data_IF_673810571656
#
_entry.id   IF_673810571656
#
_cell.length_a   1.000
_cell.length_b   1.000
_cell.length_c   1.000
_cell.angle_alpha   90.00
_cell.angle_beta   90.00
_cell.angle_gamma   90.00
#
_symmetry.space_group_name_H-M   'P 1'
#
loop_
_entity.id
_entity.type
_entity.pdbx_description
1 polymer ?
#
# COMPACT_ATOMS: atom_id res chain seq x y z
N UNK A 1 2.00 -5.66 -1.35
CA UNK A 1 1.24 -6.38 -2.43
C UNK A 1 -0.86 -6.07 -2.21
N UNK A 2 -1.19 -4.58 -2.71
CA UNK A 2 -2.54 -4.60 -2.53
C UNK A 2 -3.61 -5.56 -3.85
N UNK A 3 -4.14 -6.29 -3.12
CA UNK A 3 -5.32 -7.28 -4.32
C UNK A 3 -6.42 -6.14 -4.35
N UNK A 4 -6.97 -6.16 -5.65
CA UNK A 4 -8.41 -6.00 -5.66
C UNK A 4 -9.85 -6.41 -5.24
N UNK A 5 -10.41 -5.91 -5.45
CA UNK A 5 -11.90 -6.54 -4.70
C UNK A 5 -11.54 -7.77 -5.33
N UNK A 6 -11.85 -8.38 -6.31
CA UNK A 6 -12.65 -9.38 -6.96
C UNK A 6 -11.51 -10.18 -6.65
N UNK A 7 -10.83 -10.12 -6.65
CA UNK A 7 -9.33 -11.09 -6.17
C UNK A 7 -9.28 -11.62 -4.61
N UNK A 8 -9.44 -10.74 -3.83
CA UNK A 8 -9.60 -10.87 -2.80
C UNK A 8 -10.67 -11.36 -1.96
N UNK A 9 -12.31 -11.34 -2.69
CA UNK A 9 -13.41 -12.16 -2.92
C UNK A 9 -13.19 -13.46 -3.24
N UNK A 10 -12.57 -13.57 -4.09
CA UNK A 10 -12.04 -15.35 -4.41
C UNK A 10 -11.11 -15.64 -3.24
N UNK A 11 -10.40 -15.17 -2.91
CA UNK A 11 -10.03 -15.82 -1.49
C UNK A 11 -10.46 -16.19 -0.47
N UNK A 12 -11.98 -15.08 -0.28
CA UNK A 12 -12.90 -15.12 0.81
C UNK A 12 -13.66 -16.52 0.33
N UNK A 13 -13.75 -16.70 -0.63
CA UNK A 13 -14.68 -17.75 -1.63
C UNK A 13 -13.79 -19.21 -1.24
N UNK A 14 -12.70 -19.14 -1.36
CA UNK A 14 -11.97 -20.55 -1.32
C UNK A 14 -11.63 -21.00 0.14
N UNK A 15 -11.80 -20.00 1.35
CA UNK A 15 -11.34 -20.13 2.76
C UNK A 15 -12.93 -20.04 3.14
N UNK A 16 -14.40 -20.17 2.43
CA UNK A 16 -15.84 -20.94 2.47
C UNK A 16 -16.07 -19.48 3.40
N UNK A 17 -15.92 -18.00 2.52
CA UNK A 17 -16.65 -17.15 3.36
C UNK A 17 -17.20 -16.57 2.13
N UNK A 18 -18.97 -16.61 2.28
CA UNK A 18 -19.64 -16.35 1.38
C UNK A 18 -19.51 -15.00 0.51
N UNK A 19 -19.58 -15.10 -0.85
CA UNK A 19 -19.64 -13.75 -1.42
C UNK A 19 -20.43 -14.11 -2.16
N UNK A 20 -20.98 -12.77 -3.32
CA UNK A 20 -21.86 -12.79 -3.95
C UNK A 20 -20.95 -13.13 -5.22
N UNK A 21 -22.15 -14.40 -5.89
CA UNK A 21 -21.61 -14.60 -7.33
C UNK A 21 -20.98 -13.17 -8.55
N UNK A 22 -20.21 -13.06 -9.27
CA UNK A 22 -19.57 -12.53 -10.03
C UNK A 22 -18.71 -12.91 -11.16
N UNK A 23 -19.04 -11.47 -11.78
CA UNK A 23 -18.15 -11.45 -13.21
C UNK A 23 -16.85 -10.51 -13.38
N UNK A 24 -15.68 -10.74 -13.58
CA UNK A 24 -14.80 -9.87 -14.50
C UNK A 24 -15.25 -9.09 -15.55
N UNK A 25 -15.18 -7.95 -15.75
CA UNK A 25 -15.65 -7.50 -17.41
C UNK A 25 -14.49 -6.02 -17.28
N UNK A 26 -14.45 -6.38 -18.32
CA UNK A 26 -13.31 -5.58 -19.29
C UNK A 26 -13.64 -4.41 -20.28
N UNK A 27 -14.95 -5.03 -20.99
CA UNK A 27 -15.99 -4.28 -21.84
C UNK A 27 -17.23 -3.93 -20.95
N UNK A 28 -17.76 -2.96 -22.03
CA UNK A 28 -19.38 -2.92 -21.42
C UNK A 28 -20.39 -3.72 -21.79
N UNK A 29 -19.86 -4.90 -23.02
CA UNK A 29 -20.98 -5.99 -23.45
C UNK A 29 -20.32 -6.68 -22.57
N UNK A 30 -19.31 -7.02 -22.18
CA UNK A 30 -19.17 -8.50 -20.92
C UNK A 30 -19.90 -7.94 -19.61
N UNK A 31 -19.63 -6.58 -19.09
CA UNK A 31 -20.53 -6.38 -18.24
C UNK A 31 -22.20 -6.37 -18.40
N UNK A 32 -23.09 -6.61 -19.34
CA UNK A 32 -24.22 -6.65 -20.25
C UNK A 32 -24.66 -8.31 -19.85
N UNK A 33 -23.48 -9.11 -20.39
CA UNK A 33 -23.56 -10.63 -20.43
C UNK A 33 -23.50 -11.28 -18.87
N UNK A 34 -22.54 -10.51 -18.39
CA UNK A 34 -22.65 -10.89 -17.21
C UNK A 34 -24.53 -10.33 -16.21
N UNK A 35 -24.88 -9.36 -16.81
CA UNK A 35 -26.23 -9.27 -16.16
C UNK A 35 -27.32 -10.55 -16.58
N UNK A 36 -27.61 -10.38 -17.70
CA UNK A 36 -27.83 -11.60 -18.66
C UNK A 36 -28.61 -13.05 -17.53
N UNK A 37 -26.75 -13.25 -17.29
CA UNK A 37 -26.67 -14.40 -16.15
C UNK A 37 -27.12 -14.06 -14.72
N UNK A 38 -26.87 -13.04 -14.10
CA UNK A 38 -26.78 -12.81 -12.53
C UNK A 38 -27.95 -12.10 -12.73
N UNK A 39 -28.66 -11.68 -13.06
CA UNK A 39 -29.88 -10.81 -13.29
C UNK A 39 -30.12 -9.34 -13.06
N UNK A 40 -30.26 -8.82 -11.51
CA UNK A 40 -29.65 -7.49 -10.96
C UNK A 40 -28.62 -7.70 -10.73
N UNK A 41 -27.71 -6.48 -10.78
CA UNK A 41 -25.96 -6.95 -10.49
C UNK A 41 -25.77 -5.37 -9.62
N UNK A 42 -24.43 -5.20 -9.09
CA UNK A 42 -23.78 -4.11 -8.96
C UNK A 42 -22.09 -4.39 -9.91
N UNK A 43 -22.26 -3.33 -10.21
CA UNK A 43 -21.14 -3.14 -11.18
C UNK A 43 -20.08 -2.21 -10.21
N UNK A 44 -18.83 -2.61 -10.23
CA UNK A 44 -17.96 -2.02 -9.75
C UNK A 44 -16.37 -1.71 -10.09
N UNK A 45 -16.11 -0.52 -9.88
CA UNK A 45 -14.98 -0.40 -10.35
C UNK A 45 -13.65 -1.28 -9.56
N UNK A 46 -12.60 -1.66 -10.61
CA UNK A 46 -12.06 -2.37 -10.28
C UNK A 46 -10.24 -1.53 -9.81
N UNK A 47 -10.34 -1.28 -8.62
CA UNK A 47 -9.11 -0.31 -8.17
C UNK A 47 -8.44 -0.59 -6.96
N UNK A 48 -7.07 -1.12 -7.19
CA UNK A 48 -6.45 -0.67 -5.25
C UNK A 48 -6.92 0.01 -4.38
N UNK A 49 -7.79 0.61 -4.31
CA UNK A 49 -7.91 2.08 -3.33
C UNK A 49 -9.44 2.01 -2.80
N UNK A 50 -9.81 2.37 -1.66
CA UNK A 50 -10.77 2.36 -1.22
C UNK A 50 -11.62 3.57 -1.85
N UNK A 51 -12.91 3.51 -1.30
CA UNK A 51 -13.89 5.22 -1.33
C UNK A 51 -14.45 5.17 -3.11
N UNK A 52 -14.45 4.18 -3.57
CA UNK A 52 -15.27 3.62 -4.60
C UNK A 52 -16.33 4.34 -5.25
N UNK A 53 -17.05 3.63 -4.28
CA UNK A 53 -18.83 4.18 -3.85
C UNK A 53 -18.82 5.80 -3.82
N UNK A 54 -17.92 6.53 -3.06
CA UNK A 54 -18.20 7.66 -2.78
C UNK A 54 -17.18 8.89 -4.56
N UNK A 55 -16.73 7.62 -5.27
CA UNK A 55 -16.26 8.58 -6.67
C UNK A 55 -17.12 7.93 -7.41
N UNK A 56 -18.43 7.42 -7.01
CA UNK A 56 -18.92 6.96 -8.24
C UNK A 56 -18.98 5.74 -9.07
N UNK A 57 -17.94 4.91 -8.82
CA UNK A 57 -17.07 4.24 -9.15
C UNK A 57 -18.42 2.16 -8.54
N UNK A 58 -19.30 2.64 -8.63
CA UNK A 58 -20.52 1.46 -8.21
C UNK A 58 -21.99 2.01 -8.78
N UNK A 59 -22.48 1.05 -9.26
CA UNK A 59 -23.66 1.14 -9.48
C UNK A 59 -24.53 -0.08 -9.75
N UNK A 60 -25.64 -0.36 -9.02
CA UNK A 60 -26.45 -1.23 -9.12
C UNK A 60 -27.48 -1.25 -10.65
N UNK A 61 -27.74 -2.47 -11.18
CA UNK A 61 -28.51 -2.28 -11.96
C UNK A 61 -29.36 -3.30 -12.48
N UNK A 62 -30.89 -3.27 -12.62
CA UNK A 62 -31.72 -4.58 -13.14
C UNK A 62 -31.74 -4.60 -14.75
N UNK A 63 -30.95 -3.79 -15.45
CA UNK A 63 -30.98 -4.98 -16.73
C UNK A 63 -29.80 -5.08 -17.59
N UNK A 64 -29.73 -5.22 -18.52
CA UNK A 64 -28.19 -5.57 -19.26
C UNK A 64 -28.22 -4.25 -19.92
N UNK A 65 -28.64 -3.55 -20.52
CA UNK A 65 -28.78 -2.34 -20.94
C UNK A 65 -27.86 -1.25 -19.88
N UNK A 66 -28.41 -1.00 -18.97
CA UNK A 66 -28.16 -0.60 -17.82
C UNK A 66 -26.47 -0.96 -17.13
N UNK A 67 -26.83 -2.46 -17.28
CA UNK A 67 -25.38 -2.35 -16.92
C UNK A 67 -24.09 -2.14 -18.21
N UNK A 68 -24.83 -2.20 -19.34
CA UNK A 68 -23.39 -1.55 -20.19
C UNK A 68 -23.48 -0.40 -20.62
N UNK A 69 -24.30 0.34 -19.81
CA UNK A 69 -24.10 1.94 -20.15
C UNK A 69 -23.10 2.19 -18.56
N UNK A 70 -23.68 2.01 -17.53
CA UNK A 70 -22.95 1.93 -16.25
C UNK A 70 -21.34 1.19 -16.26
N UNK A 71 -21.10 -0.04 -16.89
CA UNK A 71 -19.94 -0.27 -17.21
C UNK A 71 -19.15 0.56 -18.17
N UNK A 72 -19.86 0.97 -19.42
CA UNK A 72 -19.01 2.36 -20.40
C UNK A 72 -18.17 3.30 -19.52
N UNK A 73 -19.39 4.01 -18.72
CA UNK A 73 -19.37 5.09 -17.72
C UNK A 73 -18.33 5.17 -16.87
N UNK A 74 -18.25 3.94 -15.94
CA UNK A 74 -17.40 3.29 -14.55
C UNK A 74 -15.80 3.09 -15.86
N UNK A 75 -16.00 2.40 -17.12
CA UNK A 75 -14.33 1.87 -17.09
C UNK A 75 -14.10 3.39 -17.94
N UNK A 76 -14.71 4.19 -18.35
CA UNK A 76 -13.74 5.76 -18.62
C UNK A 76 -13.42 6.59 -17.27
N UNK A 77 -13.73 6.22 -15.96
CA UNK A 77 -13.07 7.11 -15.06
C UNK A 77 -11.97 6.66 -14.38
N UNK A 78 -11.20 7.87 -14.20
CA UNK A 78 -10.08 8.06 -13.26
C UNK A 78 -10.38 8.00 -12.01
N UNK A 79 -10.17 6.99 -10.81
CA UNK A 79 -10.00 7.14 -9.26
C UNK A 79 -9.19 7.54 -8.35
N UNK A 80 -9.42 9.00 -8.37
CA UNK A 80 -7.80 9.03 -7.46
C UNK A 80 -6.30 8.92 -8.02
N UNK A 81 -6.21 8.79 -9.54
CA UNK A 81 -4.97 8.89 -10.23
C UNK A 81 -4.86 7.34 -10.59
N UNK A 82 -6.07 6.82 -10.31
CA UNK A 82 -6.08 5.23 -10.90
C UNK A 82 -7.49 5.02 -12.15
N UNK A 83 -6.62 4.56 -13.09
CA UNK A 83 -7.62 4.85 -14.34
C UNK A 83 -8.43 3.01 -14.06
N UNK A 84 -9.74 3.15 -14.01
CA UNK A 84 -10.52 1.73 -14.08
C UNK A 84 -10.37 0.81 -15.42
N UNK A 85 -9.58 0.17 -14.81
CA UNK A 85 -10.04 -1.01 -16.41
C UNK A 85 -10.48 -2.08 -16.54
N UNK A 86 -10.70 -2.40 -15.37
CA UNK A 86 -12.41 -3.35 -15.06
C UNK A 86 -13.37 -3.36 -14.40
N UNK A 87 -14.44 -3.82 -14.47
CA UNK A 87 -15.59 -3.83 -13.37
C UNK A 87 -15.95 -5.01 -13.18
N UNK A 88 -15.76 -5.45 -11.80
CA UNK A 88 -16.45 -6.61 -11.03
C UNK A 88 -17.93 -6.31 -10.96
N UNK A 89 -18.76 -7.50 -11.84
CA UNK A 89 -20.36 -7.20 -12.07
C UNK A 89 -20.90 -8.69 -10.78
N UNK A 90 -21.57 -8.03 -10.11
CA UNK A 90 -21.71 -9.25 -9.14
C UNK A 90 -23.24 -9.17 -8.58
N UNK A 91 -23.46 -10.29 -8.31
CA UNK A 91 -25.23 -10.35 -7.97
C UNK A 91 -25.47 -9.35 -6.89
N UNK A 92 -26.94 -8.57 -7.06
CA UNK A 92 -27.45 -7.44 -5.92
C UNK A 92 -27.71 -7.87 -4.94
N UNK A 93 -27.31 -7.87 -3.82
CA UNK A 93 -27.58 -8.32 -2.68
C UNK A 93 -29.16 -7.45 -1.70
N UNK A 94 -29.53 -7.97 -1.16
CA UNK A 94 -30.90 -7.45 -0.44
C UNK A 94 -29.79 -7.27 0.98
N UNK A 95 -29.86 -6.08 1.51
CA UNK A 95 -29.28 -5.60 3.03
C UNK A 95 -29.93 -5.22 3.70
N UNK A 96 -30.16 -6.13 4.77
CA UNK A 96 -30.77 -6.12 6.45
C UNK A 96 -30.06 -4.76 7.09
N UNK A 97 -28.84 -5.18 7.31
CA UNK A 97 -27.65 -4.65 8.04
C UNK A 97 -26.24 -4.54 7.12
N UNK A 98 -25.59 -3.62 7.24
CA UNK A 98 -24.05 -3.68 7.50
C UNK A 98 -23.00 -3.20 8.66
N UNK A 99 -22.01 -4.33 8.17
CA UNK A 99 -21.47 -4.76 9.50
C UNK A 99 -20.29 -4.57 8.85
N UNK A 100 -18.89 -4.28 10.12
CA UNK A 100 -17.53 -4.29 9.71
C UNK A 100 -16.55 -5.27 10.20
N UNK A 101 -15.78 -6.31 9.99
CA UNK A 101 -15.17 -6.93 10.25
C UNK A 101 -13.81 -7.25 9.62
N UNK A 102 -12.77 -6.81 10.68
CA UNK A 102 -11.57 -6.39 9.99
C UNK A 102 -10.61 -7.15 10.55
N UNK A 103 -9.19 -7.20 10.42
CA UNK A 103 -7.37 -8.07 10.66
C UNK A 103 -6.87 -7.04 10.06
N UNK A 104 -6.13 -6.49 11.41
CA UNK A 104 -4.53 -5.98 11.05
C UNK A 104 -3.61 -6.11 11.91
N UNK A 105 -2.52 -5.91 11.32
CA UNK A 105 -1.36 -5.77 12.68
C UNK A 105 -1.24 -4.37 13.59
N UNK A 106 -1.39 -4.65 15.01
CA UNK A 106 -0.94 -4.09 15.93
C UNK A 106 0.31 -3.77 16.41
N UNK A 107 1.16 -2.88 15.61
CA UNK A 107 2.38 -3.00 15.61
C UNK A 107 2.52 -2.81 17.17
N UNK A 108 1.80 -1.80 17.52
CA UNK A 108 2.38 -1.84 19.47
C UNK A 108 2.11 -2.94 20.27
N UNK A 109 1.44 -3.58 19.32
CA UNK A 109 1.00 -5.07 20.46
C UNK A 109 1.67 -6.35 20.12
N UNK A 110 2.29 -5.75 18.70
CA UNK A 110 2.74 -7.22 18.12
C UNK A 110 2.14 -8.63 17.45
N UNK A 111 0.88 -7.94 17.20
CA UNK A 111 0.20 -9.38 16.84
C UNK A 111 -1.37 -8.55 16.24
N UNK A 112 -1.81 -9.34 15.61
CA UNK A 112 -3.18 -8.99 15.01
C UNK A 112 -4.20 -8.35 15.85
N UNK A 113 -5.08 -7.72 15.18
CA UNK A 113 -6.26 -7.58 16.07
C UNK A 113 -7.55 -7.34 14.95
N UNK A 114 -8.25 -7.84 16.03
CA UNK A 114 -10.06 -8.44 15.31
C UNK A 114 -10.38 -6.93 15.56
N UNK A 115 -11.38 -6.63 14.48
CA UNK A 115 -12.09 -5.58 14.53
C UNK A 115 -13.56 -5.73 14.08
N UNK A 116 -14.35 -6.01 14.49
CA UNK A 116 -16.21 -6.11 14.68
C UNK A 116 -16.93 -4.64 15.17
N UNK A 117 -17.27 -4.00 14.12
CA UNK A 117 -18.63 -3.48 14.47
C UNK A 117 -20.18 -3.55 13.59
N UNK A 118 -20.79 -2.84 14.29
CA UNK A 118 -22.10 -2.55 13.74
C UNK A 118 -22.53 -1.50 12.33
N UNK A 119 -21.29 -1.03 12.46
CA UNK A 119 -21.68 0.45 11.44
C UNK A 119 -20.51 -0.04 10.28
N UNK A 120 -20.90 -0.48 9.62
CA UNK A 120 -20.30 -1.26 8.05
C UNK A 120 -21.00 0.09 7.13
N UNK A 121 -20.08 -0.19 5.89
CA UNK A 121 -20.17 0.62 5.01
C UNK A 121 -19.54 2.24 4.86
N UNK A 122 -19.16 2.36 6.20
CA UNK A 122 -18.19 3.47 6.16
C UNK A 122 -16.96 3.36 6.76
N UNK A 123 -15.84 4.26 6.21
CA UNK A 123 -14.24 4.15 6.88
C UNK A 123 -14.31 3.81 8.31
N UNK A 124 -13.30 2.82 9.19
CA UNK A 124 -13.22 2.40 10.21
C UNK A 124 -13.37 3.34 10.84
N UNK A 125 -12.32 3.86 10.41
CA UNK A 125 -10.88 4.84 11.37
C UNK A 125 -12.20 6.39 11.48
N UNK A 126 -13.30 6.87 10.59
CA UNK A 126 -13.98 7.95 10.91
C UNK A 126 -15.33 7.11 12.53
N UNK A 127 -15.65 6.01 12.06
CA UNK A 127 -16.62 5.47 13.28
C UNK A 127 -15.51 5.41 14.58
N UNK A 128 -14.38 5.22 14.51
CA UNK A 128 -13.03 4.95 15.68
C UNK A 128 -13.34 6.38 16.13
N UNK A 129 -13.34 7.67 15.71
CA UNK A 129 -13.87 9.26 16.24
C UNK A 129 -14.97 9.42 16.63
N UNK A 130 -16.30 9.13 15.69
CA UNK A 130 -17.12 9.60 16.33
C UNK A 130 -18.17 8.89 17.16
N UNK A 131 -18.36 7.45 16.88
CA UNK A 131 -18.62 6.35 17.93
C UNK A 131 -17.77 5.30 18.33
N UNK A 132 -16.65 5.39 18.99
CA UNK A 132 -15.72 4.85 19.07
C UNK A 132 -16.70 3.38 19.86
N UNK A 133 -17.39 3.60 20.76
CA UNK A 133 -18.15 2.72 21.65
C UNK A 133 -18.87 1.42 20.56
N UNK A 134 -19.20 1.58 19.04
CA UNK A 134 -19.44 0.73 18.79
C UNK A 134 -18.54 0.29 18.12
N UNK A 135 -17.12 0.02 18.36
CA UNK A 135 -16.55 -0.72 17.92
C UNK A 135 -15.59 -1.96 19.03
N UNK A 136 -15.40 -3.34 18.40
CA UNK A 136 -14.90 -3.71 19.54
C UNK A 136 -13.50 -4.42 18.85
N UNK A 137 -12.94 -5.11 19.84
CA UNK A 137 -11.34 -5.49 19.46
C UNK A 137 -11.08 -6.18 20.23
N UNK A 138 -10.72 -7.27 19.33
CA UNK A 138 -10.10 -8.51 20.16
C UNK A 138 -8.63 -8.86 19.41
N UNK A 139 -7.53 -9.15 20.39
CA UNK A 139 -6.00 -9.81 20.26
C UNK A 139 -5.79 -10.87 20.63
N UNK A 140 -6.03 -11.87 19.47
CA UNK A 140 -5.75 -13.20 19.84
C UNK A 140 -4.66 -13.75 20.07
N UNK A 141 -4.39 -14.57 20.69
CA UNK A 141 -2.65 -15.40 20.81
C UNK A 141 -2.10 -15.61 19.68
N UNK A 142 -1.12 -15.37 18.90
CA UNK A 142 -0.52 -15.79 18.01
C UNK A 142 -0.50 -16.86 17.53
N UNK A 143 -0.05 -17.58 18.01
CA UNK A 143 0.02 -19.40 18.18
C UNK A 143 -1.26 -19.94 18.12
N UNK A 144 -2.51 -19.43 19.08
CA UNK A 144 -3.82 -20.40 19.28
C UNK A 144 -4.90 -19.89 18.51
N UNK A 145 -4.61 -18.57 18.21
CA UNK A 145 -5.75 -17.63 16.88
C UNK A 145 -6.66 -17.12 17.89
N UNK A 146 -7.82 -16.63 17.32
CA UNK A 146 -9.12 -16.46 18.03
C UNK A 146 -9.90 -18.29 18.32
N UNK A 147 -10.00 -17.80 19.85
CA UNK A 147 -10.73 -18.52 20.08
C UNK A 147 -12.46 -18.35 20.39
N UNK A 148 -12.94 -19.87 20.16
CA UNK A 148 -14.44 -19.26 19.75
C UNK A 148 -15.16 -18.16 20.92
N UNK A 149 -15.14 -18.56 22.02
CA UNK A 149 -15.51 -18.08 22.97
C UNK A 149 -15.18 -16.54 23.25
N UNK A 150 -14.02 -15.68 22.11
CA UNK A 150 -13.10 -14.74 22.40
C UNK A 150 -14.51 -13.93 21.60
N UNK A 151 -14.17 -14.64 20.13
CA UNK A 151 -14.81 -14.24 18.71
C UNK A 151 -16.31 -13.75 19.47
N UNK A 152 -17.27 -14.56 20.24
CA UNK A 152 -18.56 -14.53 20.82
C UNK A 152 -18.87 -13.01 21.67
N UNK A 153 -17.50 -12.94 22.52
CA UNK A 153 -17.79 -12.19 23.65
C UNK A 153 -17.14 -10.86 22.24
N UNK A 154 -16.71 -10.53 21.56
CA UNK A 154 -16.44 -9.34 20.24
C UNK A 154 -17.49 -9.30 19.62
N UNK A 155 -18.41 -10.63 19.38
CA UNK A 155 -19.34 -10.25 18.19
C UNK A 155 -20.76 -9.62 19.69
N UNK A 156 -20.87 -9.85 20.48
CA UNK A 156 -21.90 -9.15 21.53
C UNK A 156 -21.33 -7.95 22.13
N UNK A 157 -20.02 -7.95 22.73
CA UNK A 157 -19.68 -6.41 22.50
C UNK A 157 -20.10 -5.54 21.27
N UNK A 158 -19.65 -5.82 20.65
CA UNK A 158 -20.51 -4.72 18.75
C UNK A 158 -21.18 -4.65 19.06
N UNK A 159 -22.32 -5.71 18.90
CA UNK A 159 -23.67 -5.56 19.00
C UNK A 159 -24.67 -5.10 20.12
N UNK A 160 -23.88 -4.83 21.01
CA UNK A 160 -24.43 -4.08 22.25
C UNK A 160 -25.17 -2.47 22.21
N UNK A 161 -24.63 -2.24 21.37
CA UNK A 161 -24.96 -0.56 20.41
C UNK A 161 -26.21 -0.44 19.63
N UNK A 162 -26.24 -1.93 18.95
CA UNK A 162 -27.32 -2.05 17.99
C UNK A 162 -28.72 -2.83 18.34
N UNK A 163 -29.27 -2.19 19.13
CA UNK A 163 -30.88 -2.64 19.38
C UNK A 163 -31.47 -3.54 18.18
N UNK A 164 -31.41 -3.33 16.48
CA UNK A 164 -32.25 -4.40 15.75
C UNK A 164 -31.48 -5.51 15.78
N UNK A 165 -30.62 -5.80 16.17
CA UNK A 165 -30.04 -7.08 16.09
C UNK A 165 -30.06 -7.84 17.24
N UNK A 166 -30.81 -7.16 18.63
CA UNK A 166 -30.57 -8.20 19.62
C UNK A 166 -30.96 -9.44 19.48
N UNK A 167 -32.09 -9.85 18.74
CA UNK A 167 -32.87 -10.96 18.54
C UNK A 167 -32.25 -12.11 17.85
N UNK A 168 -31.09 -11.53 17.18
CA UNK A 168 -30.40 -12.35 15.89
C UNK A 168 -29.37 -12.55 16.76
N UNK A 169 -28.87 -11.99 17.47
CA UNK A 169 -27.47 -11.98 18.69
C UNK A 169 -26.85 -13.34 18.50
N UNK A 170 -27.17 -13.85 19.14
CA UNK A 170 -26.80 -15.34 19.37
C UNK A 170 -26.48 -16.16 18.24
N UNK A 171 -27.35 -15.96 17.41
CA UNK A 171 -26.80 -16.67 15.88
C UNK A 171 -25.95 -15.84 14.97
N UNK A 172 -25.78 -14.57 14.97
CA UNK A 172 -25.14 -13.78 14.34
C UNK A 172 -23.34 -13.67 14.87
N UNK A 173 -23.51 -14.21 16.35
CA UNK A 173 -22.33 -14.63 17.55
C UNK A 173 -21.80 -15.48 16.60
N UNK A 174 -22.44 -16.89 16.56
CA UNK A 174 -22.34 -18.35 16.00
C UNK A 174 -21.55 -18.03 14.83
N UNK A 175 -22.10 -17.34 13.35
CA UNK A 175 -21.45 -17.34 11.89
C UNK A 175 -20.77 -16.58 12.58
N UNK A 176 -20.04 -15.62 13.26
CA UNK A 176 -19.05 -14.69 12.97
C UNK A 176 -18.19 -15.60 13.69
N UNK A 177 -18.03 -16.38 14.75
CA UNK A 177 -17.24 -17.15 15.11
C UNK A 177 -16.63 -17.84 13.43
N UNK A 178 -17.51 -18.40 13.18
CA UNK A 178 -16.73 -19.37 11.49
C UNK A 178 -16.32 -18.25 10.84
N UNK A 179 -16.89 -16.83 10.52
CA UNK A 179 -16.21 -16.03 8.91
C UNK A 179 -14.80 -15.67 9.80
N UNK A 180 -15.28 -15.43 11.42
CA UNK A 180 -13.96 -14.53 11.76
C UNK A 180 -12.08 -15.70 11.78
N UNK A 181 -12.63 -17.04 12.39
CA UNK A 181 -11.75 -17.87 11.81
C UNK A 181 -10.91 -18.39 10.37
N UNK A 182 -12.17 -18.11 9.75
CA UNK A 182 -11.71 -18.62 8.46
C UNK A 182 -10.97 -16.96 7.81
N UNK A 183 -11.12 -15.88 8.31
CA UNK A 183 -10.37 -14.71 8.14
C UNK A 183 -8.78 -14.86 8.69
N UNK A 184 -9.07 -14.71 9.81
CA UNK A 184 -7.67 -14.71 10.50
C UNK A 184 -6.74 -16.19 9.73
N UNK A 185 -7.49 -17.33 9.77
CA UNK A 185 -6.44 -17.94 8.67
C UNK A 185 -6.18 -17.59 7.51
N UNK A 186 -6.98 -17.11 6.47
CA UNK A 186 -6.43 -16.75 5.48
C UNK A 186 -5.38 -15.51 5.51
N UNK A 187 -5.64 -14.36 6.66
CA UNK A 187 -4.70 -14.02 7.14
C UNK A 187 -3.27 -14.26 7.25
N UNK A 188 -3.28 -15.01 8.25
CA UNK A 188 -2.37 -15.61 8.76
C UNK A 188 -1.55 -16.40 7.61
N UNK A 189 -2.38 -16.89 6.40
CA UNK A 189 -1.50 -17.82 5.56
C UNK A 189 -0.98 -16.93 3.98
N UNK A 190 -1.30 -15.89 4.08
CA UNK A 190 -1.31 -14.85 3.20
C UNK A 190 -0.04 -14.07 3.37
N UNK A 191 0.19 -13.96 5.04
CA UNK A 191 1.00 -13.16 5.40
C UNK A 191 0.08 -11.70 5.22
N UNK A 192 -0.94 -11.48 5.39
CA UNK A 192 -1.92 -10.24 5.16
C UNK A 192 -1.67 -9.03 6.19
N UNK A 193 -1.26 -7.79 5.89
CA UNK A 193 -1.29 -6.99 6.99
C UNK A 193 -2.43 -6.43 7.45
N UNK A 194 -3.14 -6.16 6.59
CA UNK A 194 -4.59 -6.14 5.94
C UNK A 194 -5.60 -7.19 5.58
N UNK A 195 -6.19 -7.19 6.59
CA UNK A 195 -7.88 -8.35 5.22
C UNK A 195 -9.23 -7.63 6.38
N UNK A 196 -10.17 -7.40 4.90
CA UNK A 196 -11.15 -6.48 5.41
C UNK A 196 -11.99 -7.10 4.96
N UNK A 197 -13.50 -7.23 5.60
CA UNK A 197 -14.66 -7.17 4.69
C UNK A 197 -15.73 -5.63 5.71
N UNK A 198 -16.19 -5.27 4.92
CA UNK A 198 -16.80 -3.72 4.94
C UNK A 198 -17.10 -3.67 3.13
N UNK A 199 -18.67 -3.56 3.30
CA UNK A 199 -19.27 -3.76 4.48
C UNK A 199 -19.27 -5.70 4.38
N UNK A 200 -19.33 -6.39 5.50
CA UNK A 200 -20.05 -7.51 6.09
C UNK A 200 -21.83 -7.53 6.05
N UNK A 201 -22.12 -8.10 4.87
CA UNK A 201 -24.14 -8.30 4.54
C UNK A 201 -24.40 -9.02 5.50
N UNK A 202 -25.25 -8.39 6.36
CA UNK A 202 -26.50 -9.19 6.78
C UNK A 202 -27.52 -9.07 5.56
N UNK A 203 -28.02 -10.23 5.16
CA UNK A 203 -29.33 -10.53 4.34
C UNK A 203 -30.65 -10.63 5.41
N UNK A 204 -32.06 -10.18 4.53
CA UNK A 204 -33.36 -10.31 5.20
C UNK A 204 -33.16 -11.62 5.73
N UNK A 205 -32.79 -12.89 4.82
CA UNK A 205 -33.07 -14.05 5.63
C UNK A 205 -31.91 -14.69 6.54
N UNK A 206 -31.08 -13.61 7.38
CA UNK A 206 -30.03 -13.50 8.53
C UNK A 206 -28.94 -14.91 7.88
N UNK A 207 -28.59 -13.90 6.53
CA UNK A 207 -26.91 -14.85 5.92
C UNK A 207 -25.76 -13.76 6.15
N UNK A 208 -24.56 -13.71 6.52
CA UNK A 208 -23.79 -13.03 6.51
C UNK A 208 -22.66 -13.42 5.33
N UNK A 209 -22.69 -12.01 4.34
CA UNK A 209 -22.09 -12.23 2.82
C UNK A 209 -21.11 -10.66 3.00
N UNK A 210 -19.97 -11.65 2.26
CA UNK A 210 -18.98 -10.62 2.50
C UNK A 210 -19.25 -9.74 1.04
N UNK A 211 -19.57 -8.40 1.21
CA UNK A 211 -20.01 -7.32 -0.07
C UNK A 211 -18.72 -7.28 -0.92
N UNK A 212 -18.23 -6.49 0.06
CA UNK A 212 -17.01 -5.89 -0.43
C UNK A 212 -15.54 -6.41 0.96
N UNK A 213 -14.68 -6.45 -0.26
CA UNK A 213 -13.20 -6.88 0.42
C UNK A 213 -11.96 -6.32 -0.01
N UNK A 214 -10.80 -6.46 1.10
CA UNK A 214 -9.87 -5.39 0.98
C UNK A 214 -8.69 -6.34 2.04
N UNK A 215 -7.76 -6.71 1.05
CA UNK A 215 -6.71 -8.15 1.43
C UNK A 215 -5.22 -7.41 0.85
N UNK A 216 -4.63 -7.08 1.87
CA UNK A 216 -3.16 -6.33 1.33
C UNK A 216 -2.29 -7.78 2.10
N UNK A 217 -1.01 -7.75 1.03
CA UNK A 217 -0.14 -8.89 1.43
C UNK A 217 1.03 -8.28 1.86
N UNK A 218 2.26 -8.41 2.96
CA UNK A 218 3.35 -8.57 3.22
C UNK A 218 3.79 -8.37 1.55
N UNK A 219 4.75 -7.03 1.13
CA UNK A 219 5.33 -7.59 0.24
C UNK A 219 6.99 -8.05 0.50
N UNK A 220 6.97 -7.79 1.89
CA UNK A 220 8.72 -8.81 2.12
C UNK A 220 8.15 -10.05 2.33
N UNK A 221 6.96 -10.83 1.72
CA UNK A 221 6.07 -12.15 2.24
C UNK A 221 5.92 -12.67 0.39
N UNK A 222 6.15 -11.88 -0.68
CA UNK A 222 5.95 -11.65 -2.05
C UNK A 222 6.97 -13.15 -2.41
N UNK A 223 7.37 -13.45 -2.13
CA UNK A 223 8.38 -14.64 -2.53
C UNK A 223 7.81 -15.54 -1.87
N UNK A 224 7.26 -16.24 -0.70
CA UNK A 224 5.73 -17.34 -0.61
C UNK A 224 4.71 -17.30 -1.09
N UNK A 225 4.53 -16.44 -1.89
CA UNK A 225 3.20 -16.12 -2.88
C UNK A 225 3.36 -16.12 -4.05
N UNK A 226 4.46 -17.16 -5.04
CA UNK A 226 4.65 -16.70 -6.11
C UNK A 226 3.41 -16.68 -7.58
N UNK A 227 2.50 -17.42 -7.24
CA UNK A 227 1.53 -17.72 -8.24
C UNK A 227 0.12 -16.68 -8.05
N UNK A 228 0.20 -16.14 -6.68
CA UNK A 228 -0.83 -15.13 -6.16
C UNK A 228 -0.13 -13.88 -7.09
N UNK A 229 1.19 -13.72 -6.68
CA UNK A 229 1.71 -12.74 -7.23
C UNK A 229 2.06 -12.33 -8.75
N UNK A 230 1.85 -13.57 -9.75
CA UNK A 230 1.96 -13.80 -11.26
C UNK A 230 0.24 -13.62 -11.17
N UNK A 231 -1.11 -13.47 -10.70
CA UNK A 231 -1.92 -13.84 -10.82
C UNK A 231 -2.40 -12.14 -11.11
N UNK A 232 -1.91 -11.13 -10.11
CA UNK A 232 -1.81 -9.98 -9.17
C UNK A 232 -0.93 -8.78 -10.63
N UNK A 233 -0.15 -9.92 -11.05
CA UNK A 233 0.70 -9.24 -12.37
C UNK A 233 0.38 -9.17 -13.83
N UNK A 234 -0.77 -10.68 -13.73
CA UNK A 234 -1.47 -10.76 -15.36
C UNK A 234 -2.52 -9.73 -15.15
N UNK A 235 -3.40 -9.42 -14.09
CA UNK A 235 -4.68 -8.33 -14.12
C UNK A 235 -3.72 -7.19 -14.01
N UNK A 236 -2.54 -6.76 -13.89
CA UNK A 236 -2.40 -5.70 -14.30
C UNK A 236 -1.32 -5.29 -15.88
N UNK A 237 -1.19 -6.62 -16.41
CA UNK A 237 -0.21 -6.25 -17.38
C UNK A 237 -1.64 -5.86 -18.36
N UNK A 238 -0.94 -4.91 -19.44
CA UNK A 238 -1.43 -3.98 -20.13
C UNK A 238 -1.25 -2.58 -19.36
N UNK A 239 -0.87 -2.69 -17.90
CA UNK A 239 -0.41 -1.32 -17.52
C UNK A 239 0.82 -1.03 -17.87
N UNK A 240 0.91 0.05 -18.26
CA UNK A 240 2.01 1.05 -18.99
C UNK A 240 2.79 1.79 -17.72
N UNK A 241 2.52 0.80 -16.61
CA UNK A 241 3.42 1.63 -15.35
C UNK A 241 2.28 2.57 -14.45
N UNK A 242 1.45 2.69 -14.59
CA UNK A 242 -0.02 2.92 -14.20
C UNK A 242 -0.64 2.74 -13.60
N UNK A 243 -0.32 1.39 -12.03
CA UNK A 243 -0.74 0.85 -11.13
C UNK A 243 -1.37 1.83 -9.90
N UNK A 244 -1.34 3.53 -9.83
CA UNK A 244 -1.39 4.55 -8.91
C UNK A 244 -0.38 4.53 -8.03
N UNK A 245 0.70 3.63 -8.56
CA UNK A 245 2.08 3.12 -7.74
C UNK A 245 3.17 4.83 -8.34
N UNK A 246 3.75 5.41 -7.67
CA UNK A 246 4.58 6.40 -8.18
C UNK A 246 5.63 5.97 -9.01
N UNK A 247 5.92 6.51 -10.48
CA UNK A 247 6.58 5.70 -11.42
C UNK A 247 7.92 5.69 -10.89
N UNK A 248 8.79 6.02 -9.98
CA UNK A 248 9.62 6.72 -9.51
C UNK A 248 10.18 5.37 -8.66
N UNK A 249 8.77 5.32 -8.00
CA UNK A 249 9.00 3.99 -6.98
C UNK A 249 8.63 2.27 -7.60
N UNK A 250 8.24 2.67 -8.93
CA UNK A 250 7.96 1.10 -9.73
C UNK A 250 9.70 1.01 -10.41
N UNK A 251 10.20 2.33 -10.73
CA UNK A 251 11.32 1.77 -11.11
C UNK A 251 12.26 1.15 -10.08
N UNK A 252 12.41 2.40 -9.23
CA UNK A 252 12.98 1.63 -8.62
C UNK A 252 12.94 0.43 -7.89
N UNK A 253 12.00 0.03 -7.59
CA UNK A 253 11.98 -1.86 -7.10
C UNK A 253 12.18 -2.68 -8.04
N UNK A 254 12.05 -2.11 -9.63
CA UNK A 254 12.74 -3.25 -10.26
C UNK A 254 14.64 -3.16 -10.32
N UNK A 255 15.02 -1.99 -9.65
CA UNK A 255 16.18 -1.69 -9.52
C UNK A 255 16.88 -2.64 -8.55
N UNK A 256 15.84 -2.91 -7.42
CA UNK A 256 16.11 -3.42 -5.87
C UNK A 256 16.59 -2.66 -5.27
N UNK A 257 16.20 -0.86 -5.36
CA UNK A 257 16.06 -0.05 -4.57
C UNK A 257 15.20 0.39 -3.65
N UNK A 258 15.16 0.69 -2.42
CA UNK A 258 13.66 1.14 -1.22
C UNK A 258 13.94 2.94 -1.75
N UNK A 259 12.87 2.89 -1.93
CA UNK A 259 12.84 4.36 -2.95
C UNK A 259 11.32 4.96 -2.24
N UNK A 260 11.20 5.91 -1.41
CA UNK A 260 9.73 6.51 -1.53
C UNK A 260 10.25 8.15 -2.40
N UNK A 261 9.23 8.22 -3.05
CA UNK A 261 9.36 10.23 -3.48
C UNK A 261 8.25 10.59 -2.87
N UNK A 262 8.87 11.93 -2.82
CA UNK A 262 8.57 13.00 -1.87
C UNK A 262 8.86 14.53 -3.30
N UNK A 263 7.45 15.70 -2.73
CA UNK A 263 7.73 16.75 -3.60
C UNK A 263 8.59 17.46 -3.88
N UNK A 264 10.07 16.98 -3.00
CA UNK A 264 11.11 18.16 -2.98
C UNK A 264 11.72 18.14 -4.14
N UNK A 265 12.78 18.73 -3.69
CA UNK A 265 14.11 19.20 -5.52
C UNK A 265 15.26 18.75 -4.78
N UNK A 266 15.94 18.11 -3.56
CA UNK A 266 17.20 17.88 -3.28
C UNK A 266 17.08 16.57 -3.10
N UNK A 267 17.62 15.32 -4.23
CA UNK A 267 17.91 14.21 -3.72
C UNK A 267 18.79 13.79 -2.85
N UNK A 268 18.28 12.80 -2.10
CA UNK A 268 18.98 11.98 -0.95
C UNK A 268 19.11 10.82 -0.93
N UNK A 269 20.34 10.42 -0.58
CA UNK A 269 20.67 8.84 -0.88
C UNK A 269 21.63 8.72 0.29
N UNK A 270 21.04 7.52 1.23
CA UNK A 270 21.68 7.08 2.43
C UNK A 270 21.87 5.78 2.40
N UNK A 271 23.09 4.71 3.37
CA UNK A 271 23.13 3.18 3.66
C UNK A 271 22.70 2.86 4.81
N UNK A 272 21.29 3.26 5.06
CA UNK A 272 20.42 2.40 6.33
C UNK A 272 19.08 3.10 6.88
N UNK A 273 18.23 2.83 6.71
CA UNK A 273 16.75 3.39 7.08
C UNK A 273 17.16 4.78 7.75
N UNK A 274 17.39 4.90 9.02
CA UNK A 274 17.21 5.53 9.59
C UNK A 274 18.58 6.98 9.77
N UNK A 275 19.40 6.68 8.97
CA UNK A 275 20.29 8.09 8.54
C UNK A 275 19.75 7.78 7.46
N UNK A 276 19.09 7.84 6.69
CA UNK A 276 18.50 8.80 5.45
C UNK A 276 17.05 9.50 6.47
N UNK A 277 16.22 8.66 6.99
CA UNK A 277 15.33 9.51 7.58
C UNK A 277 16.07 10.81 8.02
N UNK A 278 17.19 10.63 9.31
CA UNK A 278 17.53 11.69 9.12
C UNK A 278 18.36 12.37 8.62
N UNK A 279 18.80 12.87 7.53
CA UNK A 279 19.39 12.92 6.33
C UNK A 279 18.26 14.18 5.64
N UNK A 280 17.09 13.36 5.40
CA UNK A 280 15.80 14.70 5.08
C UNK A 280 15.70 15.50 6.07
N UNK A 281 15.46 15.05 7.74
CA UNK A 281 15.43 15.92 8.62
C UNK A 281 16.29 17.24 8.48
N UNK A 282 17.78 16.93 8.70
CA UNK A 282 18.33 17.41 8.60
C UNK A 282 18.36 18.49 7.00
N UNK A 283 17.98 18.37 5.98
CA UNK A 283 17.97 18.75 4.58
C UNK A 283 16.74 19.94 5.28
N UNK A 284 15.51 19.58 5.45
CA UNK A 284 14.54 20.37 6.15
C UNK A 284 15.01 21.18 7.31
N UNK A 285 15.55 21.31 8.15
CA UNK A 285 15.96 22.05 8.88
C UNK A 285 16.89 23.10 8.49
N UNK A 286 17.77 23.21 7.19
CA UNK A 286 18.43 23.77 6.41
C UNK A 286 17.54 24.54 5.71
N UNK A 287 16.32 24.50 5.46
CA UNK A 287 15.78 25.21 4.83
C UNK A 287 15.44 24.42 3.09
N UNK A 288 15.64 23.32 3.03
CA UNK A 288 15.65 22.30 1.90
C UNK A 288 14.66 21.81 1.44
N UNK A 289 14.33 21.38 0.64
CA UNK A 289 13.05 20.17 0.52
C UNK A 289 13.76 19.32 -0.43
N UNK A 290 13.28 17.71 0.68
CA UNK A 290 13.97 16.63 0.31
C UNK A 290 12.39 16.24 -0.90
N UNK A 291 13.35 15.26 -2.35
CA UNK A 291 12.74 15.24 -3.32
C UNK A 291 12.58 13.21 -3.48
N UNK A 292 13.26 12.49 -2.60
CA UNK A 292 13.01 11.62 -2.45
C UNK A 292 13.77 10.72 -1.12
N UNK A 293 13.15 9.45 -0.35
CA UNK A 293 13.85 9.06 0.60
C UNK A 293 14.62 7.90 -0.54
N UNK A 294 15.71 7.38 -0.46
CA UNK A 294 16.42 6.08 -1.05
C UNK A 294 17.46 5.82 0.15
N UNK A 295 17.39 4.90 0.19
CA UNK A 295 18.34 3.73 1.08
C UNK A 295 19.14 2.49 0.09
N UNK A 296 20.31 2.52 0.21
CA UNK A 296 20.82 1.99 -0.99
C UNK A 296 21.57 0.82 0.25
N UNK A 297 21.40 0.48 1.69
CA UNK A 297 21.60 -0.50 2.00
C UNK A 297 23.03 -0.57 3.02
N UNK A 298 23.55 -1.55 3.77
CA UNK A 298 24.68 -1.84 4.34
C UNK A 298 25.52 -2.57 3.31
N UNK A 299 26.96 -2.47 3.06
CA UNK A 299 27.59 -2.98 2.25
C UNK A 299 27.40 -2.32 0.15
N UNK A 300 26.86 -1.52 -0.15
CA UNK A 300 26.60 -1.32 -1.02
C UNK A 300 28.12 -0.71 -2.11
N UNK A 301 28.05 -1.29 -3.24
CA UNK A 301 28.73 -1.19 -4.55
C UNK A 301 28.90 -0.33 -4.70
N UNK A 302 30.38 0.18 -5.57
CA UNK A 302 29.93 1.46 -6.46
C UNK A 302 29.17 1.17 -7.76
N UNK A 303 28.44 -0.55 -8.34
CA UNK A 303 27.59 -0.41 -9.12
C UNK A 303 25.97 -0.22 -8.42
N UNK A 304 25.76 -0.36 -6.90
CA UNK A 304 24.67 0.38 -6.37
C UNK A 304 24.51 2.07 -6.20
N UNK A 305 26.01 2.54 -5.80
CA UNK A 305 25.64 4.25 -5.86
C UNK A 305 25.19 4.31 -6.94
N UNK A 306 26.25 4.08 -8.13
CA UNK A 306 25.41 4.15 -9.77
C UNK A 306 24.13 4.54 -10.22
N UNK A 307 23.37 3.50 -9.66
CA UNK A 307 22.20 2.86 -9.72
C UNK A 307 21.41 3.90 -9.10
N UNK A 308 21.58 3.95 -7.82
CA UNK A 308 20.92 4.47 -7.10
C UNK A 308 21.27 6.46 -7.98
N UNK A 309 22.01 7.04 -7.70
CA UNK A 309 22.57 8.30 -8.22
C UNK A 309 21.33 8.77 -9.89
N UNK A 310 21.78 7.62 -10.71
CA UNK A 310 20.62 7.84 -11.68
C UNK A 310 19.48 7.29 -11.27
N UNK A 311 18.47 6.82 -10.31
CA UNK A 311 17.50 6.83 -10.01
C UNK A 311 16.81 7.97 -9.40
N UNK A 312 17.88 8.84 -8.76
CA UNK A 312 17.49 9.98 -8.17
C UNK A 312 17.52 10.96 -9.36
N UNK A 313 17.81 10.90 -10.02
CA UNK A 313 18.00 11.81 -11.53
C UNK A 313 17.08 11.76 -12.44
N UNK A 314 16.61 10.68 -12.17
CA UNK A 314 14.97 10.63 -13.15
C UNK A 314 13.95 11.59 -12.65
N UNK A 315 14.26 11.91 -11.77
CA UNK A 315 12.98 13.11 -11.39
C UNK A 315 13.45 14.53 -11.57
N UNK A 316 13.06 14.96 -12.69
CA UNK A 316 12.94 16.58 -13.07
C UNK A 316 13.15 17.63 -12.08
N UNK A 317 12.59 17.11 -11.10
CA UNK A 317 12.68 18.27 -10.05
C UNK A 317 13.57 18.35 -9.12
N UNK A 318 14.69 17.24 -9.37
CA UNK A 318 16.04 17.34 -8.72
C UNK A 318 16.63 18.54 -9.06
N UNK A 319 17.61 19.15 -8.11
CA UNK A 319 18.40 20.47 -8.65
C UNK A 319 19.86 20.27 -8.16
N UNK A 320 19.67 19.13 -7.31
CA UNK A 320 21.10 18.23 -6.69
C UNK A 320 21.17 17.07 -5.46
N UNK A 321 22.27 16.60 -5.24
CA UNK A 321 21.74 15.34 -4.85
C UNK A 321 22.85 15.28 -3.62
N UNK A 322 22.33 14.90 -2.21
CA UNK A 322 22.63 14.76 -0.94
C UNK A 322 23.33 12.88 -0.71
N UNK A 323 24.85 12.83 -0.66
CA UNK A 323 24.60 10.99 -0.83
C UNK A 323 25.39 11.14 0.60
N UNK A 324 24.78 10.40 1.82
CA UNK A 324 24.91 10.71 3.17
C UNK A 324 25.56 8.93 3.26
N UNK A 325 26.93 8.82 3.93
CA UNK A 325 27.00 7.23 3.92
C UNK A 325 28.17 7.41 5.14
N UNK A 326 27.45 6.53 5.99
CA UNK A 326 28.00 5.73 7.25
C UNK A 326 28.62 4.58 7.22
N UNK A 327 30.05 4.08 6.91
CA UNK A 327 30.88 3.01 6.53
C UNK A 327 30.82 2.36 7.60
N UNK A 328 30.94 1.51 7.77
CA UNK A 328 31.30 0.17 8.88
C UNK A 328 31.67 -1.16 7.61
N UNK A 329 30.28 -1.81 7.09
CA UNK A 329 30.94 -2.85 5.91
C UNK A 329 30.84 -2.00 4.35
N UNK A 330 29.95 -1.03 4.22
CA UNK A 330 30.03 0.17 3.24
C UNK A 330 31.44 0.76 2.67
N UNK A 331 32.53 0.70 2.50
CA UNK A 331 33.75 1.24 2.26
C UNK A 331 33.25 2.72 1.34
N UNK A 332 34.26 3.74 2.19
CA UNK A 332 33.79 4.91 1.47
C UNK A 332 34.86 5.06 0.05
N UNK A 333 36.06 4.10 -0.06
CA UNK A 333 36.15 4.30 -1.32
C UNK A 333 35.63 3.96 -2.81
N UNK A 334 34.87 2.88 -2.66
CA UNK A 334 34.08 2.07 -3.29
C UNK A 334 32.75 3.03 -3.53
N UNK A 335 32.21 3.61 -2.52
CA UNK A 335 31.46 4.90 -2.72
C UNK A 335 31.88 6.28 -3.58
N UNK A 336 32.91 6.03 -3.23
CA UNK A 336 33.41 7.75 -3.90
C UNK A 336 33.48 7.29 -5.55
N UNK A 337 33.94 6.25 -6.09
CA UNK A 337 34.81 5.31 -7.17
C UNK A 337 33.10 5.39 -7.94
N UNK A 338 31.54 5.15 -7.31
CA UNK A 338 30.73 4.74 -7.63
C UNK A 338 29.76 6.57 -8.31
N UNK A 339 30.16 6.97 -6.98
CA UNK A 339 29.40 8.63 -7.61
C UNK A 339 30.33 9.15 -8.50
N UNK A 340 32.05 8.83 -9.01
CA UNK A 340 32.37 9.64 -9.62
C UNK A 340 32.07 8.48 -11.19
N UNK A 341 31.66 7.89 -11.20
CA UNK A 341 31.43 6.65 -12.48
C UNK A 341 30.08 7.33 -12.95
N UNK A 342 29.12 7.91 -12.04
CA UNK A 342 27.93 8.09 -11.79
C UNK A 342 27.47 9.27 -12.52
N UNK A 343 28.99 10.23 -11.90
CA UNK A 343 28.88 11.56 -12.69
C UNK A 343 29.46 11.90 -14.34
N UNK A 344 30.55 10.91 -14.52
CA UNK A 344 31.00 10.96 -15.92
C UNK A 344 29.71 10.07 -16.68
N UNK A 345 29.62 8.72 -16.68
CA UNK A 345 28.61 8.30 -17.34
C UNK A 345 27.05 8.67 -17.83
N UNK A 346 26.62 9.65 -16.06
CA UNK A 346 25.39 10.06 -16.93
C UNK A 346 25.50 11.71 -16.82
N UNK A 347 26.79 12.11 -17.16
CA UNK A 347 27.40 13.60 -17.36
C UNK A 347 26.25 14.42 -16.24
N UNK A 348 26.24 14.32 -14.90
CA UNK A 348 26.08 15.09 -14.10
C UNK A 348 26.52 16.23 -13.95
N UNK A 349 25.66 17.42 -14.62
CA UNK A 349 26.70 19.11 -13.96
C UNK A 349 25.20 19.39 -13.15
N UNK A 350 24.42 18.73 -12.14
CA UNK A 350 24.03 19.26 -11.08
C UNK A 350 24.85 19.07 -9.58
N UNK A 351 24.87 19.89 -8.61
CA UNK A 351 25.93 19.59 -7.31
C UNK A 351 25.77 18.54 -6.74
N UNK A 352 26.27 17.93 -6.80
CA UNK A 352 26.73 16.31 -5.38
C UNK A 352 27.29 16.88 -4.50
N UNK A 353 27.01 16.70 -3.51
CA UNK A 353 27.21 16.94 -1.93
C UNK A 353 27.46 15.41 -1.42
N UNK A 354 28.83 15.26 -0.87
CA UNK A 354 28.90 13.65 -0.74
C UNK A 354 29.57 13.56 1.22
N UNK A 355 29.01 13.33 2.18
CA UNK A 355 29.53 13.15 3.35
C UNK A 355 29.49 11.28 3.27
N UNK A 356 30.31 11.35 3.83
CA UNK A 356 30.51 9.93 4.22
C UNK A 356 31.95 9.57 5.34
N UNK A 357 31.78 8.69 6.23
CA UNK A 357 32.35 8.56 7.72
C UNK A 357 32.69 7.27 7.89
N UNK A 358 33.42 6.67 8.38
CA UNK A 358 34.13 5.13 9.21
C UNK A 358 35.19 4.63 7.49
N UNK A 359 35.04 3.23 7.50
CA UNK A 359 35.79 2.30 6.96
C UNK A 359 36.47 3.26 5.40
N UNK A 360 37.48 3.47 5.18
CA UNK A 360 38.25 3.88 4.20
C UNK A 360 37.68 5.49 3.80
N UNK A 361 37.44 6.21 5.29
CA UNK A 361 36.87 8.05 4.38
C UNK A 361 37.67 8.33 4.19
N UNK A 362 39.02 8.74 4.42
CA UNK A 362 39.76 9.30 3.81
C UNK A 362 40.52 9.11 2.18
N UNK A 363 40.82 8.22 1.92
CA UNK A 363 40.64 7.86 0.47
C UNK A 363 39.36 8.27 -0.18
N UNK A 364 38.26 7.69 0.20
CA UNK A 364 36.70 7.96 -0.48
C UNK A 364 36.97 9.85 -0.66
N UNK A 365 37.03 10.51 0.62
CA UNK A 365 37.20 11.84 0.43
C UNK A 365 38.46 12.44 -0.72
N UNK A 366 39.83 11.75 -0.81
CA UNK A 366 40.77 12.30 -1.53
C UNK A 366 39.63 12.26 -2.81
N UNK A 367 39.33 10.78 -3.59
CA UNK A 367 39.27 11.05 -4.35
C UNK A 367 37.94 11.91 -5.18
N UNK A 368 37.25 11.91 -4.16
CA UNK A 368 36.42 12.70 -4.22
C UNK A 368 36.48 14.58 -4.56
N UNK A 369 37.84 14.74 -3.62
CA UNK A 369 38.47 16.14 -4.50
C UNK A 369 39.03 16.10 -5.49
N UNK A 370 39.79 15.30 -5.54
CA UNK A 370 40.47 14.77 -7.27
C UNK A 370 39.78 15.12 -7.88
N UNK A 371 38.40 14.47 -7.92
CA UNK A 371 37.34 14.62 -8.95
C UNK A 371 36.93 15.83 -9.05
N UNK A 372 36.88 16.90 -8.17
CA UNK A 372 35.91 17.98 -8.03
C UNK A 372 34.75 17.86 -7.56
N UNK A 373 34.16 17.13 -6.38
CA UNK A 373 33.20 17.01 -6.31
C UNK A 373 33.26 16.88 -4.82
N UNK A 374 31.99 18.48 -4.21
CA UNK A 374 32.44 18.51 -3.25
C UNK A 374 32.57 17.17 -1.51
N UNK A 375 33.57 17.26 -1.08
CA UNK A 375 32.92 16.37 0.18
C UNK A 375 32.59 17.22 1.50
N UNK A 376 32.06 16.94 2.17
CA UNK A 376 31.60 17.33 3.64
C UNK A 376 31.95 16.06 5.33
N UNK A 377 32.65 17.17 5.83
CA UNK A 377 33.07 16.14 6.78
C UNK A 377 31.80 16.41 7.68
N UNK A 378 30.67 16.67 8.00
CA UNK A 378 29.03 16.62 8.80
C UNK A 378 28.10 16.42 8.13
N UNK A 379 27.33 15.16 8.51
CA UNK A 379 26.10 15.67 7.90
C UNK A 379 25.40 17.12 7.85
N UNK A 380 25.02 17.44 8.85
CA UNK A 380 24.61 19.13 8.68
C UNK A 380 25.81 20.19 7.79
N UNK A 381 26.49 20.02 7.78
CA UNK A 381 27.51 20.64 6.70
C UNK A 381 27.26 20.34 5.66
N UNK A 382 26.76 18.93 5.28
CA UNK A 382 26.83 18.55 3.72
C UNK A 382 25.08 18.99 3.15
N UNK A 383 24.20 19.18 4.44
CA UNK A 383 22.77 19.48 3.99
C UNK A 383 22.96 20.63 3.99
N UNK A 384 23.38 22.10 4.68
CA UNK A 384 23.50 23.27 4.31
C UNK A 384 24.03 23.65 3.11
N UNK A 385 25.42 23.23 2.39
CA UNK A 385 26.30 22.87 1.21
C UNK A 385 25.12 22.64 -0.23
N UNK A 386 24.15 21.72 0.05
CA UNK A 386 23.28 21.15 -1.37
C UNK A 386 22.40 21.81 -0.90
N UNK A 387 21.98 22.55 0.42
CA UNK A 387 20.15 23.27 0.14
C UNK A 387 21.04 24.75 -0.47
N UNK A 388 22.62 25.46 0.20
CA UNK A 388 22.77 26.47 -0.87
C UNK A 388 23.15 26.65 -2.04
N UNK A 389 24.01 25.33 -2.21
CA UNK A 389 23.72 24.82 -3.85
C UNK A 389 23.40 24.97 -4.52
N UNK A 390 22.06 24.65 -4.49
CA UNK A 390 20.62 24.35 -4.95
C UNK A 390 19.71 25.83 -5.19
N UNK A 391 19.66 26.70 -4.31
CA UNK A 391 19.37 27.95 -4.59
C UNK A 391 18.17 27.58 -3.51
N UNK A 392 17.99 27.19 -2.37
CA UNK A 392 16.80 27.06 -1.53
C UNK A 392 17.12 27.63 -0.29
N UNK A 393 18.21 28.69 -0.31
CA UNK A 393 18.31 29.30 1.16
C UNK A 393 16.95 30.20 1.11
N UNK A 394 16.74 29.97 2.56
CA UNK A 394 15.54 30.71 3.00
C UNK A 394 15.74 32.04 2.74
N UNK A 395 14.36 32.52 2.85
CA UNK A 395 14.55 34.20 2.51
C UNK A 395 14.79 35.25 4.35
#
# INVERSE_FOLDING_TARGET
MKLLEYQAKQRFASAGIAVPDGRLARTPDEAAAAAEQLGRIAVKAQVPIGGRGKAGGIAVVDTPEDARREAARILSMDIRGYPVRSVWCETGLSIASELYLGITLDRDRRRFVIIFSTAGGMEIEQVAVDAPEKIAKLWPDPFAGPLAFEVRHLAFAGMAHAPALRDRAAKLAAELVTITTRLYTLAVQLDALTCEINPLVLTPEGQLVAADGKLEIDENAEYRHAELVAEVARDSAGDDGRTGDDPFEVEARKRGLTYVHLDGNIGVIGNGAGLTMNTLDLVKQHGGEPANFLDIGGGASAERVHNALEMVLLDPNVRGVFVNIFGGITRGDEVARGVIAARDDLGITKPLVVRMTGTMEEEGRRLLEEAGIVPATSAPEAAEKIVQLTGNSAP
#
